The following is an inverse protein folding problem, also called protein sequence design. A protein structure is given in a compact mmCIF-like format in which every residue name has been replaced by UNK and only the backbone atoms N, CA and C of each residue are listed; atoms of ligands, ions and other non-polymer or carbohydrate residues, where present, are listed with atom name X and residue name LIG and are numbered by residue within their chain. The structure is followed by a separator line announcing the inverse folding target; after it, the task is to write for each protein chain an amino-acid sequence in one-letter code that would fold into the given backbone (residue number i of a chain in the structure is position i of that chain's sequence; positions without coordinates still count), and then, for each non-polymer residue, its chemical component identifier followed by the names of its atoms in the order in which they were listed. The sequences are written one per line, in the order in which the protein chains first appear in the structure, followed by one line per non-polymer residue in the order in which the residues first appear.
data_IF_387422961725
#
_entry.id   IF_387422961725
#
_cell.length_a   1.000
_cell.length_b   1.000
_cell.length_c   1.000
_cell.angle_alpha   90.00
_cell.angle_beta   90.00
_cell.angle_gamma   90.00
#
_symmetry.space_group_name_H-M   'P 1'
#
loop_
_entity.id
_entity.type
_entity.pdbx_description
1 polymer ?
#
# COMPACT_ATOMS: atom_id res chain seq x y z
N UNK A 1 -4.59 -13.82 -20.86
CA UNK A 1 -4.44 -13.41 -19.45
C UNK A 1 -4.96 -14.12 -18.51
N UNK A 2 -4.60 -13.96 -17.37
CA UNK A 2 -5.07 -14.19 -16.04
C UNK A 2 -6.64 -14.43 -15.49
N UNK A 3 -7.37 -15.07 -15.37
CA UNK A 3 -8.61 -14.00 -15.37
C UNK A 3 -8.89 -13.83 -13.72
N UNK A 4 -7.57 -14.66 -12.81
CA UNK A 4 -7.49 -13.88 -11.30
C UNK A 4 -7.06 -12.29 -11.20
N UNK A 5 -6.06 -12.47 -12.17
CA UNK A 5 -5.44 -11.15 -12.21
C UNK A 5 -5.95 -9.57 -12.68
N UNK A 6 -7.07 -10.19 -13.34
CA UNK A 6 -7.94 -9.31 -14.11
C UNK A 6 -9.24 -9.01 -12.59
N UNK A 7 -9.59 -10.06 -12.10
CA UNK A 7 -10.60 -10.07 -10.94
C UNK A 7 -9.90 -9.14 -10.28
N UNK A 8 -8.52 -9.06 -9.23
CA UNK A 8 -8.16 -8.27 -8.66
C UNK A 8 -7.63 -6.89 -9.00
N UNK A 9 -7.60 -6.93 -10.42
CA UNK A 9 -7.17 -5.48 -10.57
C UNK A 9 -8.44 -4.63 -11.29
N UNK A 10 -9.75 -5.14 -11.07
CA UNK A 10 -10.84 -4.58 -11.11
C UNK A 10 -11.30 -3.40 -10.93
N UNK A 11 -12.16 -2.20 -11.07
CA UNK A 11 -12.13 -0.85 -10.03
C UNK A 11 -12.79 -1.28 -8.96
N UNK A 12 -13.93 -2.18 -8.72
CA UNK A 12 -14.45 -3.00 -7.58
C UNK A 12 -13.64 -3.52 -6.65
N UNK A 13 -12.72 -4.32 -6.70
CA UNK A 13 -11.58 -4.49 -6.08
C UNK A 13 -10.23 -3.13 -5.18
N UNK A 14 -10.00 -2.35 -6.55
CA UNK A 14 -9.45 -1.44 -6.05
C UNK A 14 -10.21 -0.14 -4.83
N UNK A 15 -11.35 0.38 -5.13
CA UNK A 15 -11.94 0.85 -4.17
C UNK A 15 -12.47 -0.06 -2.69
N UNK A 16 -12.48 -1.24 -3.00
CA UNK A 16 -12.60 -2.21 -1.97
C UNK A 16 -11.12 -1.99 -0.63
N UNK A 17 -10.06 -1.82 -1.39
CA UNK A 17 -8.95 -2.27 -1.23
C UNK A 17 -8.20 -0.43 -0.48
N UNK A 18 -8.56 0.71 -1.19
CA UNK A 18 -8.76 1.86 -0.69
C UNK A 18 -9.42 2.40 0.43
N UNK A 19 -10.39 1.32 0.31
CA UNK A 19 -11.67 1.56 1.38
C UNK A 19 -11.14 0.64 2.61
N UNK A 20 -10.16 -0.59 2.60
CA UNK A 20 -9.83 -1.23 3.53
C UNK A 20 -8.57 -0.52 4.46
N UNK A 21 -7.57 -0.01 3.27
CA UNK A 21 -6.29 0.63 3.55
C UNK A 21 -6.82 2.14 4.48
N UNK A 22 -7.59 2.68 3.92
CA UNK A 22 -8.08 3.85 4.85
C UNK A 22 -8.72 3.65 6.19
N UNK A 23 -9.43 2.42 6.52
CA UNK A 23 -9.99 2.19 7.90
C UNK A 23 -8.76 1.41 8.24
N UNK A 24 -7.93 0.60 7.87
CA UNK A 24 -6.88 0.34 8.49
C UNK A 24 -5.94 1.49 9.03
N UNK A 25 -5.67 2.21 7.92
CA UNK A 25 -5.03 3.34 8.68
C UNK A 25 -5.49 4.39 9.62
N UNK A 26 -6.69 4.62 9.52
CA UNK A 26 -7.35 5.46 10.82
C UNK A 26 -7.05 4.67 12.32
N UNK A 27 -7.48 2.95 11.98
CA UNK A 27 -7.65 2.04 13.43
C UNK A 27 -5.96 2.49 13.65
N UNK A 28 -4.60 2.19 12.88
CA UNK A 28 -3.87 2.02 13.49
C UNK A 28 -3.05 3.52 13.81
N UNK A 29 -3.82 4.64 13.48
CA UNK A 29 -3.45 5.91 13.86
C UNK A 29 -4.69 6.34 15.15
N UNK A 30 -5.52 4.95 15.49
CA UNK A 30 -5.62 4.78 16.89
C UNK A 30 -5.61 4.26 18.10
N UNK A 31 -5.21 3.52 17.70
CA UNK A 31 -3.98 2.91 18.69
C UNK A 31 -2.93 2.67 18.58
N UNK A 32 -1.74 3.04 19.75
CA UNK A 32 -0.64 3.30 19.97
C UNK A 32 0.77 2.53 19.30
N UNK A 33 0.34 1.51 18.27
CA UNK A 33 1.10 0.78 17.69
C UNK A 33 2.70 1.17 17.66
N UNK A 34 3.56 0.76 17.70
CA UNK A 34 5.29 1.12 17.73
C UNK A 34 5.48 1.56 16.13
N UNK A 35 6.47 2.34 16.00
CA UNK A 35 6.85 3.14 14.65
C UNK A 35 7.17 2.03 14.26
N UNK A 36 7.68 0.63 14.07
CA UNK A 36 8.06 -0.69 13.11
C UNK A 36 6.47 -1.03 12.57
N UNK A 37 5.79 -1.07 13.32
CA UNK A 37 4.65 -1.42 12.86
C UNK A 37 3.58 -0.26 11.32
N UNK A 38 4.02 0.97 11.76
CA UNK A 38 3.51 2.13 12.06
C UNK A 38 3.98 2.30 10.06
N UNK A 39 5.43 1.93 10.38
CA UNK A 39 6.27 1.76 8.77
C UNK A 39 6.06 0.62 7.89
N UNK A 40 5.41 -0.67 8.54
CA UNK A 40 5.41 -1.58 7.97
C UNK A 40 3.90 -1.54 6.92
N UNK A 41 2.80 -0.77 7.90
CA UNK A 41 1.82 -0.61 7.23
C UNK A 41 1.87 0.57 6.35
N UNK A 42 2.56 1.77 6.12
CA UNK A 42 2.92 2.89 5.27
C UNK A 42 4.26 2.31 3.62
N UNK A 43 4.72 1.14 3.85
CA UNK A 43 5.69 0.22 3.16
C UNK A 43 4.43 -0.51 2.49
N UNK A 44 4.10 -1.35 3.28
CA UNK A 44 2.32 -1.99 2.15
C UNK A 44 1.73 -1.09 1.19
N UNK A 45 1.31 0.28 1.50
CA UNK A 45 0.17 1.13 1.11
C UNK A 45 1.16 1.70 0.14
N UNK A 46 2.22 1.78 0.29
CA UNK A 46 2.95 2.94 -1.27
C UNK A 46 3.27 1.51 -2.47
N UNK A 47 3.61 0.29 -1.56
CA UNK A 47 4.10 -0.73 -2.66
C UNK A 47 2.68 -0.79 -3.33
N UNK A 48 1.31 -1.19 -2.84
CA UNK A 48 0.36 -1.61 -3.29
C UNK A 48 0.06 -0.51 -4.51
N UNK A 49 -0.08 0.85 -4.06
CA UNK A 49 -0.17 2.14 -4.84
C UNK A 49 0.64 1.93 -5.89
N UNK A 50 2.35 1.52 -6.35
CA UNK A 50 3.14 1.41 -7.09
C UNK A 50 2.95 0.47 -7.80
N UNK A 51 2.38 -0.44 -7.68
CA UNK A 51 1.78 -1.56 -8.09
C UNK A 51 0.80 -1.94 -9.23
N UNK A 52 -0.44 -0.74 -8.85
CA UNK A 52 -1.92 -0.34 -9.31
C UNK A 52 -2.02 0.76 -10.07
N UNK A 53 -1.08 1.59 -9.80
CA UNK A 53 -0.99 2.50 -10.82
C UNK A 53 0.08 2.65 -11.75
N UNK A 54 0.26 2.60 -12.80
CA UNK A 54 1.29 3.02 -13.68
C UNK A 54 2.28 3.73 -13.75
N UNK A 55 1.58 5.28 -13.13
CA UNK A 55 2.14 6.16 -12.94
C UNK A 55 2.07 7.36 -11.91
N UNK A 56 2.77 8.22 -11.49
CA UNK A 56 2.71 9.07 -10.31
C UNK A 56 1.75 9.93 -10.34
N UNK A 57 1.24 10.39 -11.78
CA UNK A 57 0.35 11.47 -11.80
C UNK A 57 -1.10 10.64 -11.58
N UNK A 58 -1.55 9.21 -12.02
CA UNK A 58 -2.67 8.61 -12.15
C UNK A 58 -2.66 7.85 -10.47
N UNK A 59 -1.68 8.10 -10.28
CA UNK A 59 -1.50 7.70 -8.48
C UNK A 59 -2.06 8.95 -7.66
N UNK A 60 -1.95 10.40 -7.72
CA UNK A 60 -2.35 11.72 -7.48
C UNK A 60 -3.76 11.86 -7.92
N UNK A 61 -4.04 11.56 -9.49
CA UNK A 61 -5.22 11.77 -9.64
C UNK A 61 -5.81 10.78 -8.65
N UNK A 62 -5.52 9.42 -8.18
CA UNK A 62 -6.62 8.83 -7.63
C UNK A 62 -6.55 9.22 -6.12
N UNK A 63 -5.67 9.69 -5.94
CA UNK A 63 -5.55 10.26 -4.24
C UNK A 63 -5.14 12.09 -4.02
N UNK A 64 -5.97 12.89 -4.70
CA UNK A 64 -5.36 14.37 -5.00
C UNK A 64 -4.79 14.78 -3.86
N UNK A 65 -4.88 14.38 -2.15
CA UNK A 65 -4.18 14.38 -0.97
C UNK A 65 -2.48 14.76 -1.12
N UNK A 66 -2.65 13.68 -1.99
CA UNK A 66 -1.34 13.61 -2.00
C UNK A 66 -0.20 14.97 -3.27
N UNK A 67 -0.73 15.39 -4.16
CA UNK A 67 -0.56 16.84 -4.76
C UNK A 67 0.75 17.69 -4.07
N UNK A 68 0.21 17.74 -2.67
CA UNK A 68 1.53 18.23 -1.73
C UNK A 68 2.55 17.53 -1.50
N UNK A 69 2.62 16.65 -1.54
CA UNK A 69 3.79 15.59 -1.66
C UNK A 69 4.88 14.92 -2.90
N UNK A 70 4.25 15.42 -4.16
CA UNK A 70 4.47 14.45 -5.04
C UNK A 70 6.21 14.84 -5.26
N UNK A 71 7.13 15.25 -4.93
CA UNK A 71 7.89 15.05 -5.15
C UNK A 71 8.66 13.99 -4.48
N UNK A 72 8.12 13.34 -2.95
CA UNK A 72 8.41 12.74 -2.75
C UNK A 72 7.72 11.58 -2.62
N UNK A 73 6.42 11.42 -3.31
CA UNK A 73 5.62 10.51 -4.09
C UNK A 73 7.14 10.04 -5.61
N UNK A 74 7.13 10.38 -5.95
CA UNK A 74 7.98 10.49 -7.10
C UNK A 74 9.72 10.01 -7.03
N UNK A 75 9.87 10.39 -5.53
CA UNK A 75 11.41 10.18 -5.07
C UNK A 75 11.05 8.50 -5.10
N UNK A 76 9.88 7.86 -4.19
CA UNK A 76 9.40 6.72 -4.00
C UNK A 76 9.24 6.06 -5.21
N UNK A 77 8.36 6.37 -6.19
CA UNK A 77 8.63 5.84 -7.16
C UNK A 77 10.16 4.98 -8.02
N UNK A 78 11.09 6.35 -8.06
CA UNK A 78 12.02 5.94 -8.17
C UNK A 78 12.95 5.36 -7.61
N UNK A 79 12.80 4.92 -6.18
CA UNK A 79 13.66 3.68 -5.52
C UNK A 79 12.80 2.67 -5.54
N UNK A 80 11.52 2.69 -6.09
CA UNK A 80 10.73 1.04 -6.51
C UNK A 80 11.08 1.20 -7.55
N UNK A 81 11.49 1.59 -8.56
CA UNK A 81 11.98 1.23 -9.96
C UNK A 81 13.44 0.71 -10.00
N UNK A 82 14.06 0.95 -9.15
CA UNK A 82 15.72 0.28 -8.99
C UNK A 82 15.35 -0.97 -8.55
N UNK A 83 14.35 -1.57 -8.14
CA UNK A 83 14.14 -3.33 -7.57
C UNK A 83 13.24 -3.97 -8.92
N UNK A 84 13.82 -5.22 -8.49
CA UNK A 84 13.19 -6.21 -9.28
C UNK A 84 11.93 -6.70 -8.77
N UNK A 85 10.91 -7.15 -9.56
CA UNK A 85 9.41 -7.68 -9.16
C UNK A 85 9.38 -8.07 -8.04
N UNK A 86 10.51 -9.87 -7.79
CA UNK A 86 10.81 -10.41 -6.99
C UNK A 86 11.07 -9.78 -5.42
N UNK A 87 12.32 -8.22 -5.06
CA UNK A 87 12.86 -7.51 -4.28
C UNK A 87 11.44 -6.83 -3.82
N UNK A 88 10.80 -6.43 -4.50
CA UNK A 88 9.50 -5.45 -4.39
C UNK A 88 8.58 -6.70 -3.40
N UNK A 89 8.32 -7.89 -4.09
CA UNK A 89 7.46 -9.03 -3.02
C UNK A 89 8.48 -9.32 -2.15
N UNK A 90 9.45 -9.10 -1.87
CA UNK A 90 10.10 -10.22 -0.64
C UNK A 90 9.78 -8.56 0.29
N UNK A 91 10.24 -7.40 -0.31
CA UNK A 91 9.91 -6.28 0.97
C UNK A 91 8.26 -5.85 1.75
N UNK A 92 7.45 -6.56 0.68
CA UNK A 92 5.58 -6.23 0.82
C UNK A 92 5.48 -7.61 1.84
N UNK A 93 6.10 -8.52 2.03
CA UNK A 93 6.09 -10.02 2.31
C UNK A 93 6.97 -10.06 3.72
N UNK A 94 7.79 -9.27 3.95
CA UNK A 94 8.21 -8.92 4.84
C UNK A 94 7.97 -8.03 5.76
N UNK A 95 7.29 -6.66 5.26
CA UNK A 95 6.30 -5.52 5.90
C UNK A 95 5.21 -6.32 6.60
N UNK A 96 4.74 -7.51 5.78
CA UNK A 96 3.68 -7.99 6.10
C UNK A 96 3.64 -9.06 7.88
N UNK A 97 4.46 -9.64 7.73
CA UNK A 97 5.13 -10.35 8.95
C UNK A 97 5.56 -9.00 9.89
N UNK A 98 5.55 -8.58 10.44
CA UNK A 98 5.73 -7.13 10.74
C UNK A 98 4.51 -6.49 11.34
N UNK A 99 3.28 -6.50 11.07
CA UNK A 99 1.72 -6.89 10.88
C UNK A 99 1.70 -7.85 12.13
N UNK A 100 1.94 -7.88 13.80
CA UNK A 100 1.40 -8.71 14.66
C UNK A 100 -0.25 -8.80 14.80
N UNK A 101 -0.83 -9.25 13.43
CA UNK A 101 -2.57 -8.81 14.12
C UNK A 101 -2.73 -10.05 15.58
N UNK A 102 -2.98 -9.38 16.59
CA UNK A 102 -3.49 -9.69 17.85
C UNK A 102 -4.74 -10.83 16.74
N UNK A 103 -4.82 -12.17 17.39
CA UNK A 103 -6.03 -12.55 16.75
C UNK A 103 -7.22 -12.17 17.80
N UNK A 104 -6.71 -11.54 18.99
CA UNK A 104 -7.88 -11.07 19.89
C UNK A 104 -8.89 -10.09 19.35
N UNK A 105 -8.53 -9.37 18.72
CA UNK A 105 -9.13 -8.32 17.87
C UNK A 105 -10.13 -8.62 16.93
N UNK A 106 -10.13 -10.32 16.53
CA UNK A 106 -11.07 -10.57 15.38
C UNK A 106 -12.24 -11.58 16.09
N UNK A 107 -12.37 -11.44 17.05
CA UNK A 107 -13.59 -12.53 18.14
C UNK A 107 -14.65 -11.49 18.25
#
# INVERSE_FOLDING_TARGET
MNPFLNQIASPDTIELLAKFFDAASKSVKRVNYNSETLEAFDLIQAISCYRYFPSVDECIEAFPSLDSDRNKVKYIWEQFDKLTPKQLSDIYISSLNKLTFNEDLVA
#
